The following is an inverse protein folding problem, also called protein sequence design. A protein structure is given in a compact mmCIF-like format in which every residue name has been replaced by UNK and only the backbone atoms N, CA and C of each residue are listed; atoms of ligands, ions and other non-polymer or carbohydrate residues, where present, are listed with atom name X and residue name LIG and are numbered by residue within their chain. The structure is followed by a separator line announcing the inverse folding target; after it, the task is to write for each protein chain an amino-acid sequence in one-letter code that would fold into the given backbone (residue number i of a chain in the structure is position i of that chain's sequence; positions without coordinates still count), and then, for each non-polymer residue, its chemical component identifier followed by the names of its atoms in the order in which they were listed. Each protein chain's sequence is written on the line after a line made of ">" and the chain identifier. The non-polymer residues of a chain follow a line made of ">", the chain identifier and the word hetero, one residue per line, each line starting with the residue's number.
data_IF_016412193395
#
_entry.id   IF_016412193395
#
_cell.length_a   1.000
_cell.length_b   1.000
_cell.length_c   1.000
_cell.angle_alpha   90.00
_cell.angle_beta   90.00
_cell.angle_gamma   90.00
#
_symmetry.space_group_name_H-M   'P 1'
#
loop_
_entity.id
_entity.type
_entity.pdbx_description
1 polymer ?
#
# COMPACT_ATOMS: atom_id res chain seq x y z
N UNK A 1 -20.05 -72.08 18.50
CA UNK A 1 -21.35 -72.17 19.03
C UNK A 1 -22.42 -71.46 18.67
N UNK A 2 -23.38 -71.15 17.72
CA UNK A 2 -24.62 -71.25 17.86
C UNK A 2 -25.35 -70.53 18.33
N UNK A 3 -26.71 -69.94 17.84
CA UNK A 3 -27.36 -70.66 16.69
C UNK A 3 -28.14 -69.09 16.28
N UNK A 4 -28.78 -70.06 14.90
CA UNK A 4 -29.98 -69.48 14.57
C UNK A 4 -31.28 -69.07 15.20
N UNK A 5 -32.01 -67.68 14.59
CA UNK A 5 -33.75 -67.94 14.76
C UNK A 5 -33.75 -67.35 13.30
N UNK A 6 -35.09 -68.28 12.29
CA UNK A 6 -35.57 -67.33 11.19
C UNK A 6 -37.35 -67.36 11.92
N UNK A 7 -37.89 -66.13 11.46
CA UNK A 7 -39.31 -66.42 11.20
C UNK A 7 -39.71 -65.62 10.20
N UNK A 8 -40.15 -65.75 9.22
CA UNK A 8 -40.68 -65.82 7.88
C UNK A 8 -42.90 -64.95 8.51
N UNK A 9 -43.20 -64.00 7.84
CA UNK A 9 -44.41 -63.95 8.13
C UNK A 9 -44.85 -63.10 6.65
N UNK A 10 -45.90 -63.17 6.03
CA UNK A 10 -46.61 -63.36 4.89
C UNK A 10 -47.34 -62.00 4.93
N UNK A 11 -47.50 -61.50 3.37
CA UNK A 11 -47.70 -60.18 3.17
C UNK A 11 -49.98 -60.41 2.84
N UNK A 12 -50.92 -59.53 3.16
CA UNK A 12 -51.25 -58.96 1.90
C UNK A 12 -51.34 -57.92 1.15
N UNK A 13 -51.37 -57.80 -0.06
CA UNK A 13 -51.65 -56.25 -1.11
C UNK A 13 -53.16 -56.07 -0.69
N UNK A 14 -53.14 -55.01 -0.83
CA UNK A 14 -54.24 -53.69 -1.11
C UNK A 14 -53.48 -52.69 -2.36
N UNK A 15 -54.43 -52.54 -3.29
CA UNK A 15 -54.16 -51.77 -4.14
C UNK A 15 -55.12 -50.49 -4.16
N UNK A 16 -54.63 -49.15 -4.20
CA UNK A 16 -55.45 -48.11 -5.01
C UNK A 16 -54.73 -47.11 -5.47
N UNK A 17 -55.32 -46.74 -6.37
CA UNK A 17 -54.85 -45.80 -7.73
C UNK A 17 -55.10 -44.75 -7.23
N UNK A 18 -54.17 -43.49 -7.20
CA UNK A 18 -54.82 -42.40 -7.17
C UNK A 18 -53.55 -41.12 -7.78
N UNK A 19 -54.00 -40.85 -8.69
CA UNK A 19 -53.20 -40.71 -9.71
C UNK A 19 -53.41 -38.89 -9.56
N UNK A 20 -52.46 -37.77 -8.67
CA UNK A 20 -52.11 -36.58 -8.82
C UNK A 20 -52.18 -36.19 -9.81
N UNK A 21 -52.62 -35.51 -10.90
CA UNK A 21 -51.97 -34.05 -12.08
C UNK A 21 -51.08 -33.07 -11.43
N UNK A 22 -49.72 -33.27 -11.42
CA UNK A 22 -48.82 -32.18 -10.94
C UNK A 22 -48.49 -31.46 -12.11
N UNK A 23 -48.53 -30.17 -12.38
CA UNK A 23 -48.06 -29.32 -13.02
C UNK A 23 -46.52 -29.42 -13.21
N UNK A 24 -46.12 -29.09 -14.08
CA UNK A 24 -44.56 -28.63 -13.59
C UNK A 24 -44.31 -27.56 -13.46
N UNK A 25 -43.56 -28.13 -12.49
CA UNK A 25 -43.03 -26.60 -11.78
C UNK A 25 -41.52 -26.13 -12.63
N UNK A 26 -42.22 -24.87 -13.55
CA UNK A 26 -40.82 -24.54 -14.11
C UNK A 26 -39.93 -24.04 -13.38
N UNK A 27 -39.23 -24.50 -12.78
CA UNK A 27 -37.65 -24.17 -12.62
C UNK A 27 -37.46 -23.12 -13.26
N UNK A 28 -37.41 -21.99 -13.05
CA UNK A 28 -36.45 -20.57 -13.67
C UNK A 28 -35.11 -20.61 -13.11
N UNK A 29 -34.45 -20.84 -14.00
CA UNK A 29 -33.06 -20.65 -14.28
C UNK A 29 -32.90 -19.78 -13.34
N UNK A 30 -31.88 -19.64 -12.24
CA UNK A 30 -31.38 -19.08 -11.04
C UNK A 30 -30.13 -19.01 -12.55
N UNK A 31 -30.35 -17.26 -12.85
CA UNK A 31 -29.27 -16.14 -13.48
C UNK A 31 -28.30 -15.81 -12.20
N UNK A 32 -27.19 -16.59 -12.12
CA UNK A 32 -26.24 -16.62 -11.33
C UNK A 32 -25.51 -14.92 -11.61
N UNK A 33 -26.39 -13.74 -10.75
CA UNK A 33 -25.88 -12.48 -10.99
C UNK A 33 -23.87 -12.81 -10.59
N UNK A 34 -23.75 -12.66 -11.92
CA UNK A 34 -22.04 -12.43 -11.30
C UNK A 34 -21.86 -11.58 -10.75
N UNK A 35 -21.31 -11.70 -9.53
CA UNK A 35 -20.62 -10.79 -8.97
C UNK A 35 -19.39 -9.71 -9.43
N UNK A 36 -20.21 -8.48 -9.43
CA UNK A 36 -19.61 -7.49 -9.97
C UNK A 36 -17.64 -7.60 -9.60
N UNK A 37 -16.90 -7.95 -10.36
CA UNK A 37 -15.62 -8.01 -9.65
C UNK A 37 -14.88 -6.26 -9.80
N UNK A 38 -14.41 -6.47 -8.58
CA UNK A 38 -13.73 -4.56 -8.47
C UNK A 38 -12.83 -4.58 -9.39
N UNK A 39 -12.74 -3.54 -10.07
CA UNK A 39 -11.96 -3.54 -11.11
C UNK A 39 -10.61 -1.91 -10.01
N UNK A 40 -9.56 -2.32 -10.04
CA UNK A 40 -8.55 -1.75 -8.74
C UNK A 40 -7.47 -1.34 -9.70
N UNK A 41 -7.08 -0.33 -9.75
CA UNK A 41 -5.93 0.64 -9.84
C UNK A 41 -5.11 1.18 -9.31
N UNK A 42 -3.66 0.54 -9.09
CA UNK A 42 -2.40 0.89 -8.06
C UNK A 42 -1.89 1.85 -8.77
N UNK A 43 -1.52 2.87 -8.15
CA UNK A 43 -0.75 4.34 -9.04
C UNK A 43 -0.23 4.89 -7.43
N UNK A 44 1.06 4.41 -7.90
CA UNK A 44 2.04 5.08 -6.82
C UNK A 44 3.78 5.18 -7.18
N UNK A 45 4.58 5.85 -6.20
CA UNK A 45 6.09 5.35 -6.18
C UNK A 45 6.73 4.21 -5.77
N UNK A 46 8.22 3.69 -5.21
CA UNK A 46 8.58 2.98 -4.50
C UNK A 46 7.95 2.36 -3.35
N UNK A 47 7.20 3.00 -2.68
CA UNK A 47 6.25 2.07 -1.66
C UNK A 47 5.33 1.59 -1.89
N UNK A 48 4.62 1.24 -3.34
CA UNK A 48 3.83 0.78 -3.72
C UNK A 48 4.31 0.32 -4.77
N UNK A 49 5.57 0.23 -5.62
CA UNK A 49 6.09 -0.56 -6.24
C UNK A 49 6.91 -2.08 -5.02
N UNK A 50 7.50 -1.39 -4.31
CA UNK A 50 8.17 -2.31 -3.38
C UNK A 50 9.04 -2.99 -3.95
N UNK A 51 9.89 -2.60 -4.23
CA UNK A 51 11.66 -2.55 -5.39
C UNK A 51 12.59 -3.46 -4.00
N UNK A 52 12.89 -4.35 -4.47
CA UNK A 52 13.52 -5.73 -4.35
C UNK A 52 13.07 -6.82 -3.53
N UNK A 53 11.71 -6.26 -2.84
CA UNK A 53 11.11 -7.73 -2.32
C UNK A 53 10.45 -8.65 -3.20
N UNK A 54 10.90 -9.92 -3.61
CA UNK A 54 10.56 -11.06 -4.62
C UNK A 54 8.80 -10.79 -4.03
N UNK A 55 8.84 -11.46 -5.54
CA UNK A 55 9.24 -12.06 -6.82
C UNK A 55 8.80 -10.94 -7.96
N UNK A 56 9.85 -10.10 -8.19
CA UNK A 56 9.52 -8.69 -8.88
C UNK A 56 9.26 -9.36 -10.37
N UNK A 57 8.20 -8.71 -10.51
CA UNK A 57 7.13 -8.99 -12.12
C UNK A 57 7.38 -8.05 -13.12
N UNK A 58 7.90 -6.53 -12.92
CA UNK A 58 9.00 -5.78 -13.47
C UNK A 58 9.80 -4.80 -13.48
N UNK A 59 10.95 -5.58 -13.95
CA UNK A 59 12.14 -4.99 -13.82
C UNK A 59 12.35 -3.51 -13.85
N UNK A 60 11.40 -2.61 -15.07
CA UNK A 60 11.75 -1.25 -15.14
C UNK A 60 10.91 -0.36 -14.03
N UNK A 61 10.22 -0.71 -13.19
CA UNK A 61 9.52 -0.27 -12.46
C UNK A 61 10.34 -0.40 -11.07
N UNK A 62 10.69 -1.70 -10.85
CA UNK A 62 11.15 -2.64 -9.88
C UNK A 62 9.71 -2.63 -8.68
N UNK A 63 8.79 -3.22 -9.98
CA UNK A 63 7.53 -3.82 -8.98
C UNK A 63 7.40 -5.08 -8.62
N UNK A 64 7.04 -5.63 -7.62
CA UNK A 64 6.90 -7.08 -7.12
C UNK A 64 5.39 -7.18 -7.00
N UNK A 65 5.05 -8.35 -7.02
CA UNK A 65 4.18 -8.92 -7.05
C UNK A 65 3.75 -9.47 -5.39
N UNK A 66 4.69 -8.87 -4.72
CA UNK A 66 4.43 -9.35 -3.18
C UNK A 66 4.28 -7.70 -2.68
N UNK A 67 3.89 -6.74 -3.49
CA UNK A 67 3.81 -5.30 -2.89
C UNK A 67 2.13 -5.11 -2.10
N UNK A 68 1.96 -4.00 -1.56
CA UNK A 68 0.81 -4.31 -0.35
C UNK A 68 -0.20 -4.09 -1.79
N UNK A 69 -0.72 -3.65 -2.96
CA UNK A 69 -1.56 -3.46 -4.00
C UNK A 69 -2.06 -4.68 -4.44
N UNK A 70 -0.89 -5.68 -4.70
CA UNK A 70 -0.99 -7.50 -5.33
C UNK A 70 -2.02 -7.89 -3.81
N UNK A 71 -1.10 -7.59 -2.52
CA UNK A 71 -1.23 -8.11 -1.22
C UNK A 71 -3.08 -7.85 -1.16
N UNK A 72 -3.99 -6.28 -1.65
CA UNK A 72 -4.92 -6.21 -0.75
C UNK A 72 -6.06 -6.91 -1.98
N UNK A 73 -5.73 -6.51 -3.65
CA UNK A 73 -6.17 -7.61 -4.46
C UNK A 73 -6.32 -8.82 -4.24
N UNK A 74 -5.52 -9.62 -3.95
CA UNK A 74 -5.62 -11.03 -3.21
C UNK A 74 -6.46 -11.08 -2.21
N UNK A 75 -6.63 -9.90 -1.21
CA UNK A 75 -7.84 -10.29 -0.40
C UNK A 75 -9.07 -9.82 -0.24
N UNK A 76 -8.97 -8.91 -1.13
CA UNK A 76 -10.51 -8.51 -1.73
C UNK A 76 -11.13 -9.12 -2.96
N UNK A 77 -10.44 -9.90 -3.95
CA UNK A 77 -11.09 -10.95 -4.75
C UNK A 77 -10.73 -9.89 -6.02
N UNK A 78 -10.20 -8.80 -5.93
CA UNK A 78 -10.30 -7.57 -6.88
C UNK A 78 -9.30 -8.12 -8.26
N UNK A 79 -9.64 -7.41 -9.07
CA UNK A 79 -8.88 -6.87 -10.33
C UNK A 79 -7.86 -6.18 -10.28
N UNK A 80 -7.12 -6.41 -10.61
CA UNK A 80 -5.51 -5.11 -10.11
C UNK A 80 -4.99 -5.16 -11.56
N UNK A 81 -4.67 -4.07 -11.73
CA UNK A 81 -3.71 -3.12 -12.85
C UNK A 81 -3.08 -2.51 -12.05
N UNK A 82 -2.11 -3.01 -11.36
CA UNK A 82 -0.62 -1.81 -11.06
C UNK A 82 0.41 -2.05 -12.01
N UNK A 83 0.25 -0.41 -12.06
CA UNK A 83 1.28 0.76 -12.89
C UNK A 83 2.03 1.33 -11.76
N UNK A 84 2.59 1.05 -10.85
CA UNK A 84 3.01 1.82 -9.50
C UNK A 84 4.77 1.26 -9.99
N UNK A 85 5.43 2.71 -9.85
CA UNK A 85 6.67 2.53 -10.39
C UNK A 85 7.49 3.09 -9.42
N UNK A 86 8.91 2.61 -9.18
CA UNK A 86 10.09 3.33 -8.05
C UNK A 86 10.24 4.73 -8.96
N UNK A 87 10.70 5.39 -8.03
CA UNK A 87 11.28 6.61 -8.24
C UNK A 87 10.01 7.60 -8.62
N UNK A 88 8.66 7.23 -8.90
CA UNK A 88 7.79 8.15 -9.59
C UNK A 88 7.19 9.44 -8.83
N UNK A 89 7.12 10.16 -9.31
CA UNK A 89 6.32 11.70 -8.79
C UNK A 89 4.96 12.08 -9.03
N UNK A 90 4.87 13.05 -8.57
CA UNK A 90 3.46 13.41 -9.00
C UNK A 90 3.13 14.01 -10.81
N UNK A 91 4.39 14.45 -11.02
CA UNK A 91 4.41 14.78 -12.39
C UNK A 91 4.59 13.14 -13.14
N UNK A 92 5.04 12.35 -12.99
CA UNK A 92 4.75 10.69 -13.98
C UNK A 92 3.72 10.60 -13.23
N UNK A 93 2.62 11.16 -12.75
CA UNK A 93 0.93 10.03 -12.81
C UNK A 93 0.53 11.12 -14.42
N UNK A 94 0.96 12.04 -15.10
CA UNK A 94 0.32 12.59 -16.13
C UNK A 94 1.23 12.83 -17.05
N UNK A 95 2.50 12.53 -16.84
CA UNK A 95 3.41 12.22 -17.94
C UNK A 95 4.07 11.19 -17.83
N UNK A 96 5.18 10.64 -19.07
CA UNK A 96 5.95 9.34 -19.26
C UNK A 96 6.74 9.55 -17.94
N UNK A 97 7.43 8.51 -16.65
CA UNK A 97 8.52 8.43 -16.29
C UNK A 97 9.58 7.32 -17.15
N UNK A 98 10.48 7.93 -17.79
CA UNK A 98 11.77 8.17 -19.22
C UNK A 98 10.52 7.01 -20.35
N UNK A 99 10.50 5.50 -20.15
CA UNK A 99 10.16 5.05 -21.55
C UNK A 99 8.46 4.25 -20.25
N UNK A 100 8.47 4.58 -19.88
CA UNK A 100 7.15 4.21 -18.57
C UNK A 100 5.72 5.39 -19.08
N UNK A 101 4.81 4.39 -19.61
CA UNK A 101 3.79 5.72 -19.44
C UNK A 101 3.09 6.08 -18.28
N UNK A 102 2.27 7.52 -18.56
CA UNK A 102 1.64 7.97 -17.48
C UNK A 102 0.84 7.25 -17.01
N UNK A 103 1.28 6.99 -15.31
CA UNK A 103 0.52 6.21 -14.13
C UNK A 103 -1.43 6.14 -14.64
N UNK A 104 -1.61 7.69 -14.81
CA UNK A 104 -3.21 8.10 -14.87
C UNK A 104 -3.93 7.15 -16.28
N UNK A 105 -2.89 6.97 -17.40
CA UNK A 105 -3.59 6.41 -18.73
C UNK A 105 -4.23 5.07 -17.83
N UNK A 106 -3.71 4.26 -17.15
CA UNK A 106 -4.67 2.96 -16.48
C UNK A 106 -5.69 3.52 -15.98
N UNK A 107 -6.28 4.68 -15.55
CA UNK A 107 -7.59 4.91 -15.09
C UNK A 107 -9.05 5.32 -15.95
N UNK A 108 -9.88 4.48 -16.08
CA UNK A 108 -11.12 4.60 -16.68
C UNK A 108 -11.86 4.44 -15.88
N UNK A 109 -13.51 4.68 -16.89
CA UNK A 109 -14.92 5.17 -16.31
C UNK A 109 -15.39 3.79 -15.61
N UNK A 110 -14.75 2.43 -15.52
CA UNK A 110 -14.74 1.54 -15.06
C UNK A 110 -14.05 1.01 -13.86
N UNK A 111 -13.50 1.91 -13.56
CA UNK A 111 -12.52 1.65 -12.36
C UNK A 111 -12.92 2.21 -11.11
N UNK A 112 -13.58 0.77 -10.33
CA UNK A 112 -14.08 0.84 -9.08
C UNK A 112 -13.55 1.27 -7.80
N UNK A 113 -12.15 1.10 -7.78
CA UNK A 113 -10.62 1.61 -6.75
C UNK A 113 -9.87 2.18 -7.24
N UNK A 114 -9.10 2.86 -6.32
CA UNK A 114 -7.75 3.16 -6.92
C UNK A 114 -7.06 3.55 -5.61
N UNK A 115 -5.82 2.69 -5.55
CA UNK A 115 -4.68 3.23 -4.42
C UNK A 115 -3.69 4.20 -5.09
N UNK A 116 -3.28 5.07 -4.25
CA UNK A 116 -2.04 6.09 -4.53
C UNK A 116 -1.16 6.29 -3.43
N UNK A 117 -0.10 5.89 -3.57
CA UNK A 117 1.28 6.52 -2.81
C UNK A 117 2.35 7.38 -3.02
N UNK A 118 2.09 8.82 -2.82
CA UNK A 118 3.22 9.87 -3.43
C UNK A 118 3.18 11.30 -3.37
N UNK A 119 4.64 11.18 -3.61
CA UNK A 119 4.99 12.47 -2.78
C UNK A 119 6.47 12.45 -2.55
N UNK A 120 6.94 11.24 -1.45
CA UNK A 120 8.45 11.02 -1.62
C UNK A 120 9.23 11.74 -2.04
N UNK A 121 9.24 11.38 -3.27
CA UNK A 121 10.15 11.81 -4.71
C UNK A 121 9.90 13.01 -4.88
N UNK A 122 8.93 13.91 -4.88
CA UNK A 122 8.78 15.42 -4.39
C UNK A 122 9.05 16.44 -4.15
N UNK A 123 9.77 15.35 -2.48
CA UNK A 123 10.28 16.55 -1.42
C UNK A 123 11.90 16.25 -1.28
N UNK A 124 12.08 15.25 -2.74
CA UNK A 124 13.43 14.68 -2.44
C UNK A 124 14.18 14.01 -1.39
N UNK A 125 13.12 13.11 -1.24
CA UNK A 125 13.49 12.55 0.22
C UNK A 125 14.84 11.66 0.36
N UNK A 126 15.34 10.76 -0.92
CA UNK A 126 16.23 10.33 -1.50
C UNK A 126 17.75 10.98 -1.24
N UNK A 127 17.55 12.05 -1.53
CA UNK A 127 18.44 13.27 -1.66
C UNK A 127 18.70 13.79 -0.12
N UNK A 128 17.48 14.22 0.35
CA UNK A 128 17.57 14.08 1.88
C UNK A 128 18.33 13.69 3.22
N UNK A 129 17.98 12.13 2.36
CA UNK A 129 18.67 11.19 3.60
C UNK A 129 20.04 11.16 3.05
N UNK A 130 20.46 11.01 1.71
CA UNK A 130 21.64 10.63 1.44
C UNK A 130 22.60 11.78 1.81
N UNK A 131 21.88 13.54 2.02
CA UNK A 131 22.65 14.58 2.71
C UNK A 131 23.37 14.44 3.74
N UNK A 132 22.14 13.80 4.75
CA UNK A 132 21.77 13.19 6.29
C UNK A 132 23.29 12.19 6.58
N UNK A 133 23.35 11.49 5.61
CA UNK A 133 24.28 9.96 5.93
C UNK A 133 25.33 10.92 6.00
N UNK A 134 25.73 12.05 4.17
CA UNK A 134 27.04 12.44 4.64
C UNK A 134 27.46 13.81 5.23
N UNK A 135 26.75 14.33 6.14
CA UNK A 135 27.04 15.25 7.38
C UNK A 135 27.47 14.70 8.37
N UNK A 136 26.50 13.22 8.59
CA UNK A 136 26.36 12.60 9.74
C UNK A 136 28.03 12.37 10.28
N UNK A 137 28.88 11.86 9.32
CA UNK A 137 30.02 11.12 9.40
C UNK A 137 30.98 12.00 10.37
N UNK A 138 30.52 13.51 10.21
CA UNK A 138 31.10 14.34 11.26
C UNK A 138 31.06 14.80 12.30
N UNK A 139 29.23 14.74 12.29
CA UNK A 139 28.70 14.50 13.67
C UNK A 139 27.81 13.55 14.37
N UNK A 140 28.00 11.91 14.51
CA UNK A 140 27.13 11.07 14.51
C UNK A 140 26.51 11.00 15.97
N UNK A 141 26.80 12.01 16.72
CA UNK A 141 26.35 11.96 17.94
C UNK A 141 24.82 13.19 18.12
N UNK A 142 24.88 14.33 16.98
CA UNK A 142 24.74 15.64 16.51
C UNK A 142 23.40 15.43 15.59
N UNK A 143 23.22 16.89 15.22
CA UNK A 143 21.63 16.92 14.39
C UNK A 143 22.49 17.61 13.09
N UNK A 144 23.70 17.21 12.77
CA UNK A 144 24.21 17.87 11.34
C UNK A 144 23.42 18.34 10.47
N UNK A 145 22.51 17.72 10.08
CA UNK A 145 21.26 17.66 8.89
C UNK A 145 20.05 18.87 9.03
N UNK A 146 19.35 18.42 10.30
CA UNK A 146 18.82 18.88 10.91
C UNK A 146 19.19 20.38 10.80
N UNK A 147 20.47 21.19 11.26
CA UNK A 147 20.61 22.11 11.53
C UNK A 147 21.65 22.63 10.01
N UNK A 148 22.11 21.63 8.87
CA UNK A 148 21.73 22.07 7.57
C UNK A 148 20.52 22.36 7.01
N UNK A 149 19.45 21.67 6.69
CA UNK A 149 18.29 21.69 6.32
C UNK A 149 17.86 22.99 6.97
N UNK A 150 17.88 23.56 7.92
CA UNK A 150 17.34 24.86 8.98
C UNK A 150 18.37 25.91 8.59
N UNK A 151 19.34 26.47 8.41
CA UNK A 151 20.31 27.15 8.15
C UNK A 151 20.29 28.50 7.54
N UNK A 152 19.23 28.34 6.65
CA UNK A 152 18.67 29.85 5.91
C UNK A 152 17.60 30.48 6.64
N UNK A 153 17.10 29.92 7.69
CA UNK A 153 16.53 30.37 8.30
C UNK A 153 14.59 30.09 8.00
N UNK A 154 14.59 29.14 7.00
CA UNK A 154 13.49 28.79 6.52
C UNK A 154 14.08 27.04 6.74
N UNK A 155 12.83 26.31 7.07
CA UNK A 155 12.94 24.65 6.57
C UNK A 155 12.50 24.00 5.26
N UNK A 156 13.87 23.46 4.38
CA UNK A 156 14.12 23.06 3.28
C UNK A 156 13.08 21.87 3.02
N UNK A 157 12.81 20.95 3.71
CA UNK A 157 11.66 19.77 3.88
C UNK A 157 10.56 20.26 3.69
N UNK A 158 9.57 20.72 4.74
CA UNK A 158 8.92 21.65 4.91
C UNK A 158 8.08 22.53 3.76
N UNK A 159 9.42 23.23 3.25
CA UNK A 159 9.17 23.78 1.68
C UNK A 159 8.89 22.49 0.35
N UNK A 160 9.54 21.68 0.72
CA UNK A 160 9.37 21.19 -0.29
C UNK A 160 7.73 20.46 -0.44
N UNK A 161 7.82 20.37 0.98
CA UNK A 161 6.33 19.39 1.53
C UNK A 161 4.97 20.10 1.36
N UNK A 162 5.34 21.66 1.27
CA UNK A 162 4.11 22.84 1.23
C UNK A 162 3.93 23.30 -0.46
N UNK A 163 5.16 22.76 -1.10
CA UNK A 163 5.11 22.93 -2.55
C UNK A 163 4.46 21.62 -3.80
N UNK A 164 4.72 20.42 -3.07
CA UNK A 164 4.00 19.43 -3.63
C UNK A 164 2.53 18.93 -2.93
N UNK A 165 2.15 19.97 -2.02
CA UNK A 165 0.63 20.08 -1.74
C UNK A 165 -0.27 20.15 -2.69
N UNK A 166 -0.09 21.15 -3.71
CA UNK A 166 -0.86 21.35 -4.94
C UNK A 166 -0.54 20.64 -5.72
N UNK A 167 0.31 19.87 -6.04
CA UNK A 167 0.65 18.90 -7.12
C UNK A 167 0.06 17.72 -6.95
N UNK A 168 -0.37 17.04 -5.52
CA UNK A 168 -0.93 15.78 -5.35
C UNK A 168 -2.83 16.24 -5.30
N UNK A 169 -3.16 17.37 -5.17
CA UNK A 169 -4.05 18.08 -5.48
C UNK A 169 -4.77 18.19 -6.72
N UNK A 170 -3.75 18.42 -7.57
CA UNK A 170 -4.25 18.22 -9.32
C UNK A 170 -3.92 16.57 -9.63
N UNK A 171 -2.84 16.02 -8.81
CA UNK A 171 -3.38 14.37 -9.43
C UNK A 171 -4.75 13.81 -8.84
N UNK A 172 -4.62 14.24 -7.61
CA UNK A 172 -7.06 13.80 -7.14
C UNK A 172 -8.06 14.46 -7.94
N UNK A 173 -7.68 15.56 -8.61
CA UNK A 173 -8.43 15.77 -9.52
C UNK A 173 -8.33 15.02 -10.67
N UNK A 174 -7.61 15.22 -11.56
CA UNK A 174 -6.98 14.42 -12.59
C UNK A 174 -7.61 12.21 -12.43
N UNK A 175 -7.50 12.01 -11.36
CA UNK A 175 -8.14 10.42 -10.90
C UNK A 175 -9.52 10.70 -11.08
N UNK A 176 -10.18 11.35 -10.71
CA UNK A 176 -11.65 11.69 -10.14
C UNK A 176 -12.29 11.89 -11.68
N UNK A 177 -11.57 13.00 -12.26
CA UNK A 177 -12.08 13.30 -13.89
C UNK A 177 -11.88 11.94 -14.93
N UNK A 178 -10.96 11.11 -14.82
CA UNK A 178 -10.74 9.46 -15.51
C UNK A 178 -11.73 8.49 -14.58
N UNK A 179 -11.62 8.23 -13.18
CA UNK A 179 -12.59 7.31 -12.71
C UNK A 179 -13.44 7.79 -12.02
N UNK A 180 -14.36 8.76 -12.39
CA UNK A 180 -15.54 9.27 -11.60
C UNK A 180 -16.21 8.78 -10.57
N UNK A 181 -16.51 7.42 -10.43
CA UNK A 181 -17.20 6.36 -9.78
C UNK A 181 -16.46 5.47 -8.65
N UNK A 182 -15.01 6.13 -8.73
CA UNK A 182 -13.86 4.85 -7.98
C UNK A 182 -13.76 5.26 -6.68
N UNK A 183 -13.99 4.48 -5.41
CA UNK A 183 -13.63 5.39 -4.46
C UNK A 183 -11.73 5.00 -4.29
N UNK A 184 -11.12 6.36 -4.07
CA UNK A 184 -10.01 6.92 -3.84
C UNK A 184 -9.41 6.69 -2.86
N UNK A 185 -8.65 5.92 -2.34
CA UNK A 185 -7.69 6.01 -1.21
C UNK A 185 -5.97 6.49 -1.61
N UNK A 186 -5.63 7.57 -1.04
CA UNK A 186 -4.63 8.06 -0.56
C UNK A 186 -3.30 7.08 0.56
N UNK A 187 -2.88 6.11 0.07
CA UNK A 187 -1.99 5.30 1.30
C UNK A 187 -0.85 6.12 1.77
N UNK A 188 -0.28 6.60 2.93
CA UNK A 188 0.37 7.42 3.34
C UNK A 188 1.67 6.60 3.82
N UNK A 189 3.02 6.85 4.07
CA UNK A 189 4.06 6.31 4.41
C UNK A 189 4.51 5.41 5.69
N UNK A 190 4.76 4.60 5.45
CA UNK A 190 5.07 3.89 6.90
C UNK A 190 5.92 4.29 8.03
N UNK A 191 6.15 3.97 9.25
CA UNK A 191 6.76 4.54 9.84
C UNK A 191 8.61 4.57 9.68
N UNK A 192 9.30 4.67 9.65
CA UNK A 192 11.09 4.70 8.95
C UNK A 192 11.46 5.19 9.80
N UNK A 193 11.60 5.58 10.97
CA UNK A 193 12.23 6.54 12.16
C UNK A 193 12.20 6.19 14.00
N UNK A 194 12.66 5.52 14.20
CA UNK A 194 11.78 5.45 15.53
C UNK A 194 12.43 7.07 16.19
N UNK A 195 11.27 7.13 17.65
CA UNK A 195 11.04 8.49 18.36
C UNK A 195 12.17 9.01 18.57
N UNK A 196 13.51 8.55 18.73
CA UNK A 196 14.89 8.85 19.39
C UNK A 196 15.95 8.21 18.41
N UNK A 197 16.99 8.87 18.17
CA UNK A 197 17.79 8.17 17.48
C UNK A 197 18.98 7.22 18.46
N UNK A 198 18.82 7.45 19.55
CA UNK A 198 19.63 6.48 20.78
C UNK A 198 19.86 5.06 20.37
N UNK A 199 21.54 4.66 20.22
CA UNK A 199 21.82 3.16 19.93
C UNK A 199 21.46 3.04 17.91
N UNK A 200 20.47 4.19 17.10
CA UNK A 200 20.47 3.55 15.86
C UNK A 200 21.15 4.06 14.98
N UNK A 201 22.44 5.07 14.90
CA UNK A 201 23.66 5.31 14.20
C UNK A 201 24.44 4.59 14.26
N UNK A 202 24.52 3.62 12.89
CA UNK A 202 25.39 2.41 12.81
C UNK A 202 26.47 2.68 11.15
N UNK A 203 26.78 1.79 11.06
CA UNK A 203 27.59 1.98 9.51
C UNK A 203 26.11 1.37 8.56
N UNK A 204 25.39 0.96 8.87
CA UNK A 204 23.96 0.30 8.57
C UNK A 204 23.13 1.89 8.26
N UNK A 205 23.11 2.39 9.37
CA UNK A 205 22.24 3.63 9.47
C UNK A 205 23.12 4.75 9.62
N UNK A 206 24.13 5.44 8.43
CA UNK A 206 24.95 6.57 8.58
C UNK A 206 24.25 7.77 9.09
N UNK A 207 23.03 7.68 9.80
CA UNK A 207 22.61 9.54 10.33
C UNK A 207 23.02 9.39 11.79
N UNK A 208 23.09 11.29 11.95
CA UNK A 208 23.21 11.71 13.36
C UNK A 208 22.48 11.21 14.27
N UNK A 209 22.71 10.71 15.32
CA UNK A 209 21.95 10.63 16.51
C UNK A 209 20.65 11.61 16.79
N UNK A 210 21.04 13.24 17.04
CA UNK A 210 19.60 14.38 16.96
C UNK A 210 19.10 14.11 15.40
N UNK A 211 19.59 13.43 14.38
CA UNK A 211 18.62 14.10 13.19
C UNK A 211 17.49 13.15 13.24
N UNK A 212 17.58 11.96 14.33
CA UNK A 212 16.12 11.04 13.89
C UNK A 212 14.93 12.09 14.49
N UNK A 213 14.75 12.19 15.33
CA UNK A 213 13.58 13.20 15.56
C UNK A 213 12.94 14.10 14.58
N UNK A 214 13.99 15.25 14.07
CA UNK A 214 13.80 15.24 13.04
C UNK A 214 13.06 14.87 11.81
N UNK A 215 13.71 14.06 10.83
CA UNK A 215 13.13 13.23 9.93
C UNK A 215 12.28 12.57 10.17
N UNK A 216 11.51 12.03 11.64
CA UNK A 216 10.60 10.92 11.21
C UNK A 216 9.34 12.37 11.55
N UNK A 217 9.07 13.71 11.95
CA UNK A 217 8.90 14.81 12.01
C UNK A 217 8.78 15.30 10.80
N UNK A 218 9.45 15.40 10.02
CA UNK A 218 9.01 15.77 8.60
C UNK A 218 8.02 14.53 8.08
N UNK A 219 8.31 13.10 8.04
CA UNK A 219 7.89 11.97 7.52
C UNK A 219 6.22 11.75 7.95
N UNK A 220 5.78 12.82 9.18
CA UNK A 220 4.70 12.94 9.73
C UNK A 220 4.27 14.08 9.05
N UNK A 221 5.11 15.05 9.11
CA UNK A 221 4.09 16.14 8.13
C UNK A 221 4.10 15.99 6.51
N UNK A 222 4.56 15.12 5.88
CA UNK A 222 4.37 14.49 5.05
C UNK A 222 3.19 13.88 4.90
N UNK A 223 2.85 12.85 5.60
CA UNK A 223 2.05 11.96 5.83
C UNK A 223 0.30 13.03 6.15
N UNK A 224 0.63 14.01 7.16
CA UNK A 224 -0.30 14.79 7.30
C UNK A 224 -1.01 15.77 6.51
N UNK A 225 0.29 16.32 5.36
CA UNK A 225 -0.20 16.83 3.85
C UNK A 225 -1.44 15.71 2.95
N UNK A 226 -0.43 14.99 3.09
CA UNK A 226 -1.58 13.58 2.23
C UNK A 226 -2.51 13.57 2.55
N UNK A 227 -2.65 13.39 4.03
CA UNK A 227 -4.27 13.39 4.37
C UNK A 227 -5.14 14.69 4.42
N UNK A 228 -4.68 15.75 4.64
CA UNK A 228 -5.08 16.97 3.84
C UNK A 228 -5.76 16.89 2.91
N UNK A 229 -4.79 16.79 1.82
CA UNK A 229 -5.03 16.94 0.13
C UNK A 229 -5.95 16.07 -0.05
N UNK A 230 -5.98 14.34 0.67
CA UNK A 230 -7.12 13.54 0.30
C UNK A 230 -8.31 13.27 0.85
N UNK A 231 -8.36 14.38 1.62
CA UNK A 231 -10.05 15.10 2.39
C UNK A 231 -10.64 16.34 1.47
N UNK A 232 -9.35 17.09 1.03
CA UNK A 232 -9.97 17.91 0.37
C UNK A 232 -10.15 17.73 -1.72
N UNK A 233 -9.75 16.72 -1.63
CA UNK A 233 -9.93 15.74 -3.19
C UNK A 233 -11.19 15.44 -3.06
N UNK A 234 -11.63 15.01 -2.15
CA UNK A 234 -13.21 13.86 -2.02
C UNK A 234 -12.28 12.44 -1.98
N UNK A 235 -11.00 12.22 -1.46
CA UNK A 235 -10.10 10.95 -1.27
C UNK A 235 -10.75 10.74 -0.05
N UNK A 236 -10.43 9.00 0.16
CA UNK A 236 -9.89 8.67 2.12
C UNK A 236 -8.53 8.53 1.64
N UNK A 237 -7.55 8.92 3.21
CA UNK A 237 -6.68 9.25 3.50
C UNK A 237 -6.31 7.28 4.44
N UNK A 238 -5.30 6.46 4.17
CA UNK A 238 -5.29 5.58 4.66
C UNK A 238 -3.70 5.51 5.86
N UNK A 239 -3.76 6.01 6.80
CA UNK A 239 -2.91 5.75 7.53
C UNK A 239 -1.98 4.31 7.69
N UNK A 240 -0.90 4.55 7.62
CA UNK A 240 0.32 3.24 7.44
C UNK A 240 1.17 3.04 8.64
N UNK A 241 1.22 4.85 9.19
CA UNK A 241 2.01 4.93 9.83
C UNK A 241 2.32 4.17 10.95
N UNK A 242 1.02 4.86 12.05
CA UNK A 242 0.51 4.09 13.50
C UNK A 242 0.56 2.41 13.64
N UNK A 243 0.08 1.58 12.60
CA UNK A 243 0.29 0.47 12.68
C UNK A 243 1.44 -0.11 12.58
N UNK A 244 2.39 0.75 12.24
CA UNK A 244 4.08 0.03 11.46
C UNK A 244 5.08 0.98 12.83
N UNK A 245 4.47 1.62 13.71
CA UNK A 245 5.53 1.96 14.77
C UNK A 245 5.78 1.15 15.83
N UNK A 246 7.08 1.19 16.00
CA UNK A 246 7.88 0.22 16.15
C UNK A 246 8.90 -0.71 15.60
N UNK A 247 8.46 -0.54 14.19
CA UNK A 247 8.78 -1.70 13.34
C UNK A 247 9.79 -0.70 12.42
N UNK A 248 10.31 0.44 12.66
CA UNK A 248 11.09 1.19 12.00
C UNK A 248 12.96 0.69 11.79
N UNK A 249 13.05 1.41 10.75
CA UNK A 249 14.67 0.58 10.56
C UNK A 249 15.81 0.77 11.64
N UNK A 250 15.80 1.11 12.53
CA UNK A 250 16.41 1.26 13.78
C UNK A 250 16.66 -0.46 14.21
N UNK A 251 15.07 -1.14 14.18
CA UNK A 251 14.94 -2.39 14.73
C UNK A 251 16.39 -3.57 14.34
N UNK A 252 16.27 -4.33 15.20
CA UNK A 252 17.12 -5.54 14.48
C UNK A 252 16.15 -6.37 13.32
N UNK A 253 16.96 -6.83 12.82
CA UNK A 253 16.60 -7.39 11.58
C UNK A 253 15.58 -9.10 11.86
N UNK A 254 14.64 -8.92 11.26
CA UNK A 254 13.62 -9.98 11.59
C UNK A 254 11.98 -9.25 12.47
N UNK A 255 12.55 -8.03 13.04
CA UNK A 255 12.08 -7.29 13.41
C UNK A 255 11.49 -5.80 13.00
N UNK A 256 12.45 -5.31 12.40
CA UNK A 256 12.35 -4.05 11.50
C UNK A 256 11.40 -4.49 9.91
N UNK A 257 10.44 -3.63 9.77
CA UNK A 257 9.70 -3.59 8.65
C UNK A 257 10.17 -2.78 7.42
N UNK A 258 11.08 -1.95 8.14
CA UNK A 258 11.96 -0.60 6.84
C UNK A 258 12.99 -1.27 6.62
N UNK A 259 13.86 -1.03 5.41
CA UNK A 259 15.13 -1.72 5.47
C UNK A 259 16.18 -0.68 5.48
N UNK A 260 17.46 -0.53 6.28
CA UNK A 260 18.43 -0.19 6.39
C UNK A 260 18.99 0.54 4.89
N UNK A 261 19.97 1.70 5.38
CA UNK A 261 20.83 1.82 4.11
C UNK A 261 21.34 0.91 3.53
N UNK A 262 21.61 -0.23 4.13
CA UNK A 262 22.54 -1.26 3.54
C UNK A 262 21.43 -2.45 3.99
N UNK A 263 21.12 -2.51 3.08
CA UNK A 263 19.48 -4.01 3.74
C UNK A 263 20.34 -5.04 3.43
N UNK A 264 20.07 -6.05 3.85
CA UNK A 264 20.16 -7.92 3.37
C UNK A 264 18.89 -7.85 2.53
N UNK A 265 19.03 -8.75 1.50
CA UNK A 265 17.68 -9.10 0.89
C UNK A 265 17.00 -9.92 1.55
N UNK A 266 15.87 -9.08 1.42
CA UNK A 266 15.03 -9.23 -0.10
C UNK A 266 14.27 -7.73 -0.11
N UNK A 267 15.23 -6.75 0.10
CA UNK A 267 14.14 -5.85 0.27
C UNK A 267 14.89 -4.20 -0.37
N UNK A 268 14.95 -3.33 -1.34
CA UNK A 268 15.52 -2.11 -1.43
C UNK A 268 16.08 -1.00 -0.43
N UNK A 269 16.85 -0.22 -0.09
CA UNK A 269 17.38 0.50 1.21
C UNK A 269 16.02 1.39 1.60
N UNK A 270 15.84 1.50 2.46
CA UNK A 270 14.96 2.58 2.98
C UNK A 270 13.84 2.65 2.72
N UNK A 271 13.26 1.06 2.09
CA UNK A 271 12.01 1.03 1.45
C UNK A 271 11.25 -0.20 2.88
N UNK A 272 10.24 -0.63 2.79
CA UNK A 272 9.24 -1.26 2.71
C UNK A 272 10.02 -2.81 2.80
N UNK A 273 9.91 -3.77 3.61
CA UNK A 273 10.42 -5.61 3.33
C UNK A 273 8.92 -5.98 3.37
N UNK A 274 8.67 -7.03 3.13
CA UNK A 274 7.27 -7.75 2.98
C UNK A 274 7.04 -8.13 3.96
N UNK A 275 7.29 -7.93 5.26
CA UNK A 275 6.53 -7.28 6.84
C UNK A 275 5.67 -6.33 5.92
N UNK A 276 6.82 -5.15 6.31
CA UNK A 276 5.95 -3.71 5.84
C UNK A 276 5.51 -3.72 4.97
N UNK A 277 4.90 -4.36 3.45
CA UNK A 277 4.35 -4.49 2.49
C UNK A 277 2.95 -4.52 3.23
N UNK A 278 2.90 -6.17 3.88
CA UNK A 278 2.39 -6.70 4.02
C UNK A 278 0.98 -5.94 5.97
N UNK A 279 2.00 -5.04 6.24
CA UNK A 279 0.97 -4.29 7.36
C UNK A 279 0.51 -2.81 6.84
N UNK A 280 1.23 -2.69 5.60
CA UNK A 280 0.57 -1.21 4.70
C UNK A 280 -1.07 -1.92 3.90
N UNK A 281 -0.99 -3.47 3.75
CA UNK A 281 -1.75 -4.08 2.80
C UNK A 281 -3.08 -4.34 3.88
N UNK A 282 -2.78 -4.59 5.41
CA UNK A 282 -3.67 -4.44 5.94
C UNK A 282 -4.38 -3.50 6.32
N UNK A 283 -3.60 -2.42 6.45
CA UNK A 283 -4.14 -1.23 6.67
C UNK A 283 -5.36 -0.83 5.84
N UNK A 284 -4.65 -1.09 3.92
CA UNK A 284 -5.54 -0.56 3.13
C UNK A 284 -6.93 -1.49 3.27
N UNK A 285 -6.60 -2.68 3.24
CA UNK A 285 -7.87 -3.72 3.31
C UNK A 285 -8.94 -3.13 4.70
N UNK A 286 -8.26 -3.14 6.19
CA UNK A 286 -9.16 -2.98 6.61
C UNK A 286 -10.03 -1.61 6.27
N UNK A 287 -9.41 -0.57 6.01
CA UNK A 287 -10.58 0.45 5.73
C UNK A 287 -11.41 0.10 4.45
N UNK A 288 -11.16 -0.41 3.75
CA UNK A 288 -12.27 -0.95 2.34
C UNK A 288 -13.26 -1.76 3.44
N UNK A 289 -13.18 -2.60 3.84
CA UNK A 289 -14.20 -3.57 5.27
C UNK A 289 -15.35 -2.14 5.46
N UNK A 290 -15.07 -1.22 5.98
CA UNK A 290 -15.77 -0.34 7.01
C UNK A 290 -17.23 0.31 6.06
N UNK A 291 -17.63 -0.34 4.94
CA UNK A 291 -18.43 0.21 3.62
C UNK A 291 -19.07 -0.98 3.43
N UNK A 292 -19.67 -2.00 4.18
CA UNK A 292 -20.09 -2.95 3.99
C UNK A 292 -21.29 -3.11 4.82
#
# INVERSE_FOLDING_TARGET
>A
MAGAALFAGTAPAHAHQGRPTGTPAHSRPHTGAHAHRVDYVALGDSYASAPGVPDQVDATCLRSSANYPSLVARATGAHLTDVTCSGATTADMAGPQGTVAPQLDALDRGTDLVTLTIGGNDIGFTTVLGTCAKLSASDPAGAPCADYLTSTGTDQVTEAIDASAPKVADVLRRVHRRAPHADVVVVGYPDLFPEDGVACTSATVPLGAGDFPYLRDKEKELNAMLAREARRGGARYVNTYAPTVGHDLCRPAGARWIETFAPQPPAAPLHPNAAGESAMAGAVAHSLRGRR
#
